data_IF_468975932635
#
_entry.id   IF_468975932635
#
_cell.length_a   1.000
_cell.length_b   1.000
_cell.length_c   1.000
_cell.angle_alpha   90.00
_cell.angle_beta   90.00
_cell.angle_gamma   90.00
#
_symmetry.space_group_name_H-M   'P 1'
#
loop_
_entity.id
_entity.type
_entity.pdbx_description
1 polymer ?
#
# COMPACT_ATOMS: atom_id res chain seq x y z
N UNK A 1 12.06 14.99 11.24
CA UNK A 1 12.47 14.96 10.05
C UNK A 1 12.49 16.27 9.19
N UNK A 2 13.30 16.79 8.33
CA UNK A 2 12.55 17.85 7.43
C UNK A 2 11.31 17.91 6.71
N UNK A 3 10.75 18.84 7.04
CA UNK A 3 9.70 18.86 6.01
C UNK A 3 10.32 19.08 4.69
N UNK A 4 8.86 18.80 3.82
CA UNK A 4 8.47 18.98 2.27
C UNK A 4 8.87 20.45 1.98
N UNK A 5 9.79 21.14 0.98
CA UNK A 5 10.71 22.01 0.52
C UNK A 5 8.83 22.78 -0.39
N UNK A 6 9.22 23.86 -0.97
CA UNK A 6 8.23 24.01 -2.39
C UNK A 6 8.68 22.88 -3.50
N UNK A 7 9.77 22.49 -3.40
CA UNK A 7 10.21 21.87 -4.87
C UNK A 7 10.13 20.59 -4.13
N UNK A 8 9.95 20.01 -3.25
CA UNK A 8 9.40 18.91 -2.81
C UNK A 8 8.17 18.37 -3.22
N UNK A 9 7.04 19.47 -2.60
CA UNK A 9 5.85 19.25 -3.25
C UNK A 9 5.35 19.30 -4.38
N UNK A 10 6.15 20.42 -5.39
CA UNK A 10 6.24 20.43 -6.73
C UNK A 10 6.53 19.63 -7.42
N UNK A 11 7.47 19.06 -7.07
CA UNK A 11 7.72 17.94 -7.66
C UNK A 11 6.79 16.39 -7.32
N UNK A 12 6.25 16.38 -6.62
CA UNK A 12 5.36 15.12 -5.76
C UNK A 12 4.67 15.30 -6.77
N UNK A 13 3.82 16.85 -6.56
CA UNK A 13 2.49 16.90 -7.58
C UNK A 13 2.70 16.27 -9.18
N UNK A 14 3.80 16.84 -9.68
CA UNK A 14 4.14 16.45 -11.33
C UNK A 14 4.61 15.02 -11.17
N UNK A 15 5.09 13.71 -10.27
CA UNK A 15 5.04 12.59 -10.38
C UNK A 15 3.87 12.09 -10.12
N UNK A 16 3.02 12.42 -9.13
CA UNK A 16 1.77 11.79 -8.62
C UNK A 16 0.73 12.19 -9.82
N UNK A 17 0.51 13.25 -10.11
CA UNK A 17 -0.15 13.24 -11.38
C UNK A 17 -0.01 14.03 -12.36
N UNK A 18 0.71 12.87 -13.43
CA UNK A 18 0.88 13.40 -14.45
C UNK A 18 -0.02 13.62 -15.24
N UNK A 19 -0.39 14.82 -16.56
CA UNK A 19 -1.28 14.96 -17.39
C UNK A 19 -1.74 15.96 -17.82
N UNK A 20 -2.83 16.34 -17.56
CA UNK A 20 -3.76 17.47 -18.11
C UNK A 20 -3.93 18.71 -18.04
N UNK A 21 -3.47 19.45 -19.19
CA UNK A 21 -3.63 21.02 -19.01
C UNK A 21 -4.40 22.06 -17.94
N UNK A 22 -5.74 21.23 -17.82
CA UNK A 22 -7.06 21.35 -16.68
C UNK A 22 -6.41 21.11 -15.31
N UNK A 23 -5.66 20.56 -15.47
CA UNK A 23 -4.72 19.97 -13.82
C UNK A 23 -4.35 21.52 -12.87
N UNK A 24 -5.55 22.59 -12.94
CA UNK A 24 -5.43 24.04 -12.10
C UNK A 24 -5.49 24.29 -10.70
N UNK A 25 -6.09 23.43 -10.37
CA UNK A 25 -6.16 23.42 -9.20
C UNK A 25 -6.17 22.02 -8.16
N UNK A 26 -5.93 22.14 -7.17
CA UNK A 26 -5.56 20.99 -5.79
C UNK A 26 -6.03 21.71 -4.57
N UNK A 27 -6.60 20.54 -4.37
CA UNK A 27 -7.34 20.36 -3.04
C UNK A 27 -6.34 19.65 -2.06
N UNK A 28 -5.82 19.86 -0.48
CA UNK A 28 -5.57 19.22 0.47
C UNK A 28 -6.44 19.06 1.04
N UNK A 29 -6.92 17.57 1.50
CA UNK A 29 -8.15 16.98 1.76
C UNK A 29 -7.57 16.61 3.32
N UNK A 30 -8.14 16.81 4.44
CA UNK A 30 -7.72 16.89 5.47
C UNK A 30 -8.45 16.38 6.78
N UNK A 31 -8.70 15.49 8.02
CA UNK A 31 -10.16 15.37 8.71
C UNK A 31 -9.80 15.97 10.00
N UNK A 32 -10.60 16.35 10.75
CA UNK A 32 -10.46 17.36 12.03
C UNK A 32 -11.28 16.49 13.10
N UNK A 33 -10.73 16.24 13.86
CA UNK A 33 -11.66 15.23 15.50
C UNK A 33 -12.92 15.92 15.16
N UNK A 34 -13.86 14.97 15.82
CA UNK A 34 -15.31 15.87 16.64
C UNK A 34 -15.21 15.59 18.01
N UNK A 35 -13.73 14.77 18.41
CA UNK A 35 -14.07 14.52 19.79
C UNK A 35 -12.46 14.67 19.73
N UNK A 36 -12.01 16.07 20.50
CA UNK A 36 -10.79 16.29 21.06
C UNK A 36 -10.22 14.87 22.18
N UNK A 37 -10.74 14.14 22.46
CA UNK A 37 -10.18 13.19 23.40
C UNK A 37 -9.58 11.80 22.59
N UNK A 38 -10.27 11.78 20.79
CA UNK A 38 -9.80 11.02 20.20
C UNK A 38 -8.53 11.14 19.39
N UNK A 39 -7.97 12.59 19.47
CA UNK A 39 -6.85 13.29 19.03
C UNK A 39 -5.07 12.36 19.36
N UNK A 40 -4.23 12.49 18.13
CA UNK A 40 -3.25 12.07 18.78
C UNK A 40 -2.34 13.20 18.00
N UNK A 41 -0.81 13.02 18.97
CA UNK A 41 -0.39 13.29 18.42
C UNK A 41 0.47 13.90 16.68
N UNK A 42 0.10 12.50 16.32
CA UNK A 42 0.26 11.85 14.96
C UNK A 42 -0.62 13.46 13.79
N UNK A 43 -1.94 13.16 13.93
CA UNK A 43 -3.05 13.59 14.38
C UNK A 43 -2.79 15.44 13.62
N UNK A 44 -2.86 15.46 14.86
CA UNK A 44 -2.11 16.82 15.07
C UNK A 44 -1.31 17.72 14.21
N UNK A 45 0.10 16.99 13.93
CA UNK A 45 0.88 17.11 13.23
C UNK A 45 0.83 16.72 11.69
N UNK A 46 0.05 15.95 11.45
CA UNK A 46 -1.00 16.06 9.94
C UNK A 46 -1.60 16.95 9.70
N UNK A 47 -2.35 17.68 10.71
CA UNK A 47 -2.90 18.98 10.31
C UNK A 47 -2.37 19.75 10.35
N UNK A 48 -1.34 20.49 10.77
CA UNK A 48 -0.42 21.22 10.41
C UNK A 48 0.38 20.83 9.35
N UNK A 49 0.64 19.84 8.49
CA UNK A 49 1.78 19.35 7.72
C UNK A 49 0.53 20.09 6.76
N UNK A 50 -1.03 19.36 6.92
CA UNK A 50 -1.73 19.79 5.62
C UNK A 50 -1.77 21.73 5.75
N UNK A 51 -1.96 22.02 6.22
CA UNK A 51 -1.62 23.53 6.40
C UNK A 51 -0.23 24.06 5.40
N UNK A 52 0.76 23.85 6.24
CA UNK A 52 1.96 24.06 5.77
C UNK A 52 2.00 23.69 4.14
N UNK A 53 1.59 22.02 3.57
CA UNK A 53 1.51 22.07 2.48
C UNK A 53 0.96 23.00 1.02
N UNK A 54 -0.32 23.28 1.88
CA UNK A 54 -1.37 24.17 1.17
C UNK A 54 -0.85 25.44 1.23
N UNK A 55 -0.05 25.86 2.02
CA UNK A 55 0.92 27.36 1.74
C UNK A 55 2.19 27.19 1.25
N UNK A 56 2.64 26.15 0.74
CA UNK A 56 3.82 25.89 -0.06
C UNK A 56 3.39 25.87 -1.41
N UNK A 57 2.14 24.95 -1.36
CA UNK A 57 1.88 24.52 -2.91
C UNK A 57 1.61 26.28 -3.44
N UNK A 58 0.81 26.82 -2.74
CA UNK A 58 0.78 27.97 -3.24
C UNK A 58 1.53 29.32 -3.65
N UNK A 59 3.20 29.00 -2.45
CA UNK A 59 3.89 29.74 -2.85
C UNK A 59 4.96 29.01 -4.03
N UNK A 60 4.36 27.73 -4.41
CA UNK A 60 5.90 26.70 -5.56
C UNK A 60 4.43 27.19 -6.90
N UNK A 61 3.46 27.51 -6.57
CA UNK A 61 2.44 27.90 -8.39
C UNK A 61 3.01 28.62 -9.52
N UNK A 62 3.70 29.03 -9.42
CA UNK A 62 4.33 29.25 -10.34
C UNK A 62 5.71 27.84 -10.87
N UNK A 63 6.07 26.91 -9.78
CA UNK A 63 6.65 25.87 -10.45
C UNK A 63 5.45 24.62 -10.73
N UNK A 64 4.38 24.88 -10.32
CA UNK A 64 3.33 23.33 -10.66
C UNK A 64 1.82 24.28 -11.76
N UNK A 65 1.74 23.51 -12.00
CA UNK A 65 0.72 24.42 -13.32
C UNK A 65 -0.93 24.49 -12.25
N UNK A 66 -0.58 24.97 -11.61
CA UNK A 66 -2.07 25.19 -10.16
C UNK A 66 -2.34 26.76 -9.99
N UNK A 67 -3.19 26.94 -10.74
CA UNK A 67 -4.13 28.51 -9.93
C UNK A 67 -4.22 28.09 -8.92
N UNK A 68 -4.86 27.04 -8.38
CA UNK A 68 -5.56 27.34 -6.89
C UNK A 68 -5.13 26.24 -6.13
N UNK A 69 -4.62 26.47 -4.73
CA UNK A 69 -4.72 25.51 -3.76
C UNK A 69 -5.56 25.68 -3.07
N UNK A 70 -6.48 24.92 -2.47
CA UNK A 70 -7.40 24.93 -1.49
C UNK A 70 -7.02 23.92 -0.16
N UNK A 71 -6.81 24.33 1.36
CA UNK A 71 -7.62 23.34 2.41
C UNK A 71 -8.60 23.13 2.33
N UNK A 72 -9.61 21.62 2.26
CA UNK A 72 -10.22 21.32 2.60
C UNK A 72 -10.17 20.50 3.89
N UNK A 73 -11.32 20.85 4.89
CA UNK A 73 -11.03 20.34 5.83
C UNK A 73 -12.79 19.61 6.14
N UNK A 74 -13.09 18.76 6.89
CA UNK A 74 -14.03 17.74 7.25
C UNK A 74 -14.13 17.36 9.00
N UNK A 75 -15.21 17.27 9.57
CA UNK A 75 -15.51 15.84 10.71
C UNK A 75 -15.22 14.74 10.28
N UNK A 76 -14.08 14.23 11.19
CA UNK A 76 -13.80 12.69 10.80
C UNK A 76 -15.32 11.87 10.80
N UNK A 77 -14.72 10.68 10.31
CA UNK A 77 -15.78 9.60 10.09
C UNK A 77 -15.92 9.08 11.22
N UNK A 78 -14.92 8.72 11.79
CA UNK A 78 -14.86 7.99 13.12
C UNK A 78 -14.25 6.01 12.55
N UNK A 79 -13.63 5.85 11.46
CA UNK A 79 -13.36 4.71 11.11
C UNK A 79 -12.90 5.16 9.24
N UNK A 80 -11.99 3.81 9.01
CA UNK A 80 -11.18 3.78 7.98
C UNK A 80 -12.90 3.53 6.98
N UNK A 81 -12.36 3.95 5.89
CA UNK A 81 -13.18 4.19 4.54
C UNK A 81 -14.76 4.39 4.73
N UNK A 82 -15.14 5.02 5.47
CA UNK A 82 -16.33 5.87 6.15
C UNK A 82 -16.37 6.78 4.77
N UNK A 83 -17.97 6.78 4.97
CA UNK A 83 -18.75 7.83 3.63
C UNK A 83 -17.65 9.21 4.40
N UNK A 84 -17.92 9.74 3.41
CA UNK A 84 -17.35 11.58 3.63
C UNK A 84 -18.84 12.30 3.78
N UNK A 85 -18.83 13.37 4.89
CA UNK A 85 -20.19 13.43 5.27
C UNK A 85 -20.35 14.31 4.01
N UNK A 86 -21.59 15.00 3.96
CA UNK A 86 -22.03 15.90 2.77
C UNK A 86 -21.31 17.16 2.69
N UNK A 87 -21.51 18.06 3.31
CA UNK A 87 -20.25 19.40 3.89
C UNK A 87 -18.89 19.17 3.66
N UNK A 88 -18.49 20.07 3.71
CA UNK A 88 -16.90 20.19 3.85
C UNK A 88 -16.04 21.70 3.96
N UNK A 89 -15.62 22.20 4.16
CA UNK A 89 -14.69 23.76 5.05
C UNK A 89 -13.97 23.72 3.97
N UNK A 90 -13.69 24.89 3.34
CA UNK A 90 -12.50 25.51 2.82
C UNK A 90 -11.88 26.55 4.10
N UNK A 91 -10.67 26.16 4.49
CA UNK A 91 -9.84 26.97 4.92
C UNK A 91 -9.09 27.84 4.69
N UNK A 92 -9.14 29.21 5.10
CA UNK A 92 -7.86 30.13 4.38
C UNK A 92 -6.72 30.12 5.42
N UNK A 93 -6.71 29.74 6.65
CA UNK A 93 -5.59 29.68 7.72
C UNK A 93 -5.66 28.32 8.90
N UNK A 94 -4.75 28.49 10.19
CA UNK A 94 -5.58 27.54 11.21
C UNK A 94 -6.63 27.09 11.28
N UNK A 95 -6.12 25.43 10.97
CA UNK A 95 -7.38 24.64 11.26
C UNK A 95 -7.68 24.71 13.00
N UNK A 96 -9.05 24.23 13.22
CA UNK A 96 -9.30 24.28 14.65
C UNK A 96 -8.97 23.16 15.45
N UNK A 97 -8.66 23.09 17.14
CA UNK A 97 -8.18 21.66 17.15
C UNK A 97 -9.66 20.07 17.24
N UNK A 98 -10.59 20.53 16.80
CA UNK A 98 -11.77 20.13 16.71
C UNK A 98 -12.82 20.73 15.56
N UNK A 99 -13.73 19.51 15.17
CA UNK A 99 -14.52 19.73 13.74
C UNK A 99 -15.14 20.67 14.32
N UNK A 100 -15.80 21.29 15.85
CA UNK A 100 -16.80 22.15 16.22
C UNK A 100 -16.85 23.65 15.50
N UNK A 101 -15.39 23.92 15.72
CA UNK A 101 -14.94 25.01 15.22
C UNK A 101 -14.79 25.16 14.31
N UNK A 102 -14.95 24.15 12.82
CA UNK A 102 -14.60 24.79 11.53
C UNK A 102 -15.51 25.61 10.95
N UNK A 103 -16.95 25.27 11.26
CA UNK A 103 -18.03 26.67 10.85
C UNK A 103 -17.65 28.09 11.10
N UNK A 104 -16.82 28.41 12.44
CA UNK A 104 -16.28 29.95 12.49
C UNK A 104 -15.15 30.26 11.50
N UNK A 105 -14.31 29.33 11.13
CA UNK A 105 -12.90 29.69 10.59
C UNK A 105 -12.79 29.38 9.40
N UNK A 106 -13.97 28.72 8.59
CA UNK A 106 -14.10 28.45 7.09
C UNK A 106 -14.94 28.48 6.51
N UNK A 107 -15.35 28.22 5.09
CA UNK A 107 -16.44 28.36 4.26
C UNK A 107 -16.85 26.96 3.75
N UNK A 108 -18.21 27.09 5.10
CA UNK A 108 -18.73 25.52 4.39
C UNK A 108 -18.85 25.57 3.26
N UNK A 109 -19.17 24.39 1.89
CA UNK A 109 -19.38 24.05 0.97
C UNK A 109 -20.11 22.72 1.19
N UNK A 110 -20.22 22.46 0.05
CA UNK A 110 -20.68 20.82 -0.66
C UNK A 110 -19.34 19.95 -1.39
N UNK A 111 -19.88 19.14 -0.65
CA UNK A 111 -18.31 17.83 -1.13
C UNK A 111 -18.86 17.88 -2.85
N UNK A 112 -19.57 17.46 -3.27
CA UNK A 112 -20.12 17.68 -4.29
C UNK A 112 -19.63 18.69 -5.21
N UNK A 113 -19.49 19.77 -4.96
CA UNK A 113 -19.59 21.16 -5.79
C UNK A 113 -17.97 21.25 -5.39
N UNK A 114 -17.34 20.73 -4.11
CA UNK A 114 -15.60 20.99 -4.75
C UNK A 114 -15.02 20.27 -5.41
N UNK A 115 -15.19 18.90 -5.23
CA UNK A 115 -14.84 17.46 -6.67
C UNK A 115 -15.46 18.22 -8.14
N UNK A 116 -16.61 18.69 -8.15
CA UNK A 116 -16.37 19.24 -9.46
C UNK A 116 -15.48 20.35 -9.86
N UNK A 117 -15.31 21.49 -8.77
CA UNK A 117 -14.18 22.72 -9.05
C UNK A 117 -12.99 22.43 -9.09
N UNK A 118 -12.38 21.01 -8.33
CA UNK A 118 -10.67 20.83 -8.01
C UNK A 118 -10.36 19.79 -8.54
N UNK A 119 -9.62 19.27 -9.86
CA UNK A 119 -8.91 17.89 -10.53
C UNK A 119 -8.01 17.35 -9.61
N UNK A 120 -7.84 17.39 -8.82
CA UNK A 120 -6.51 17.03 -7.64
C UNK A 120 -6.47 17.08 -6.36
N UNK A 121 -6.15 15.67 -5.28
CA UNK A 121 -6.49 15.54 -4.25
C UNK A 121 -5.50 15.29 -3.10
N UNK A 122 -4.31 15.54 -2.38
CA UNK A 122 -3.45 15.02 -1.71
C UNK A 122 -4.16 15.28 0.04
N UNK A 123 -4.62 13.87 0.19
CA UNK A 123 -5.60 13.37 1.26
C UNK A 123 -4.98 13.34 2.20
N UNK A 124 -3.92 13.52 3.38
CA UNK A 124 -2.93 13.20 4.29
C UNK A 124 -4.33 13.37 5.49
N UNK A 125 -4.94 12.07 5.80
CA UNK A 125 -6.03 11.71 7.00
C UNK A 125 -5.71 10.77 8.03
N UNK A 126 -6.42 10.76 8.83
CA UNK A 126 -6.18 9.44 9.85
C UNK A 126 -7.11 8.66 9.66
N UNK A 127 -8.10 9.15 9.30
CA UNK A 127 -8.90 8.10 8.83
C UNK A 127 -9.28 7.90 7.23
N UNK A 128 -8.75 6.59 6.64
CA UNK A 128 -8.79 6.24 5.20
C UNK A 128 -9.56 6.61 4.40
N UNK A 129 -9.31 7.38 3.63
CA UNK A 129 -10.54 8.04 2.48
C UNK A 129 -10.37 7.28 1.38
N UNK A 130 -9.57 5.98 0.93
CA UNK A 130 -9.20 5.92 -0.39
C UNK A 130 -10.89 4.81 -0.96
N UNK A 131 -11.32 4.72 -0.67
CA UNK A 131 -12.58 3.51 -0.64
C UNK A 131 -13.91 5.45 -1.47
N UNK A 132 -14.28 5.94 -0.18
CA UNK A 132 -15.16 6.87 -0.54
C UNK A 132 -14.27 7.97 -1.72
N UNK A 133 -12.98 8.22 -1.72
CA UNK A 133 -12.46 8.77 -2.75
C UNK A 133 -12.35 8.19 -4.04
N UNK A 134 -12.44 7.00 -4.27
CA UNK A 134 -12.72 5.89 -5.45
C UNK A 134 -14.02 6.13 -6.31
N UNK A 135 -14.86 6.40 -5.03
CA UNK A 135 -15.85 6.09 -5.23
C UNK A 135 -15.98 8.00 -5.85
N UNK A 136 -15.66 8.89 -5.30
CA UNK A 136 -16.83 10.13 -5.71
C UNK A 136 -15.73 10.66 -7.34
N UNK A 137 -14.04 9.86 -7.41
CA UNK A 137 -13.52 10.29 -7.95
C UNK A 137 -13.68 9.69 -9.61
N UNK A 138 -14.61 8.11 -9.53
CA UNK A 138 -15.23 7.73 -10.48
C UNK A 138 -16.13 8.35 -11.17
N UNK A 139 -16.88 9.45 -10.49
CA UNK A 139 -18.05 10.32 -10.52
C UNK A 139 -18.04 11.43 -11.08
N UNK A 140 -17.03 11.65 -10.59
CA UNK A 140 -16.60 13.63 -10.91
C UNK A 140 -15.69 13.39 -11.80
N UNK A 141 -14.53 12.87 -12.14
CA UNK A 141 -13.37 13.02 -12.68
C UNK A 141 -12.21 13.15 -12.47
N UNK A 142 -12.25 13.94 -10.90
CA UNK A 142 -10.66 13.87 -10.61
C UNK A 142 -10.29 12.83 -9.81
N UNK A 143 -8.57 13.30 -9.57
CA UNK A 143 -7.66 12.23 -9.12
C UNK A 143 -7.35 12.81 -7.99
N UNK A 144 -6.77 11.34 -6.96
CA UNK A 144 -6.52 11.46 -5.48
C UNK A 144 -5.70 11.13 -4.97
N UNK A 145 -4.44 11.00 -4.66
CA UNK A 145 -3.97 10.62 -3.60
C UNK A 145 -3.96 10.46 -2.42
N UNK A 146 -4.16 9.27 -1.61
CA UNK A 146 -4.85 9.18 -0.33
C UNK A 146 -3.82 8.89 0.39
N UNK A 147 -3.65 9.12 1.56
CA UNK A 147 -2.44 8.85 2.54
C UNK A 147 -2.78 8.90 3.96
N UNK A 148 -3.87 7.66 4.55
CA UNK A 148 -4.37 6.96 5.31
C UNK A 148 -3.38 7.01 6.57
N UNK A 149 -3.49 7.52 7.99
CA UNK A 149 -2.09 7.31 8.89
C UNK A 149 -1.00 7.97 8.76
N UNK A 150 -0.60 8.59 7.36
CA UNK A 150 0.31 9.38 7.05
C UNK A 150 1.11 10.19 8.44
N UNK A 151 2.08 9.78 8.52
CA UNK A 151 3.34 10.80 9.73
C UNK A 151 4.36 11.19 9.39
N UNK A 152 4.72 12.14 10.21
CA UNK A 152 6.31 12.74 9.36
C UNK A 152 7.18 11.53 9.07
N UNK A 153 7.15 10.01 9.43
CA UNK A 153 8.03 9.23 9.40
C UNK A 153 7.79 8.80 8.39
N UNK A 154 7.33 8.88 7.29
CA UNK A 154 6.43 8.44 6.04
C UNK A 154 7.18 9.68 5.09
N UNK A 155 7.38 11.21 5.45
CA UNK A 155 8.02 11.98 4.08
C UNK A 155 9.02 11.83 3.52
N UNK A 156 10.03 10.74 3.88
CA UNK A 156 11.30 10.79 2.92
C UNK A 156 10.20 9.95 1.34
N UNK A 157 9.50 9.02 1.69
CA UNK A 157 8.51 8.32 0.59
C UNK A 157 7.82 8.95 -0.67
N UNK A 158 7.81 10.43 0.20
CA UNK A 158 7.07 11.54 -0.86
C UNK A 158 8.09 12.61 -1.64
N UNK A 159 9.55 12.04 -1.47
CA UNK A 159 10.58 12.97 -2.14
C UNK A 159 11.03 11.80 -3.68
N UNK A 160 11.20 10.74 -3.50
CA UNK A 160 11.32 9.91 -4.50
C UNK A 160 10.34 10.51 -5.64
N UNK A 161 11.06 9.62 -6.77
CA UNK A 161 10.49 10.30 -8.41
C UNK A 161 9.53 8.96 -8.58
N UNK A 162 7.85 9.17 -7.95
CA UNK A 162 6.69 8.19 -8.45
C UNK A 162 7.11 8.05 -10.25
N UNK A 163 7.25 8.86 -11.10
CA UNK A 163 7.31 8.87 -12.50
C UNK A 163 8.70 7.63 -12.32
N UNK A 164 9.85 7.32 -11.86
CA UNK A 164 10.59 5.80 -11.88
C UNK A 164 9.87 4.90 -11.11
N UNK A 165 9.33 5.09 -10.20
CA UNK A 165 8.77 3.93 -9.50
C UNK A 165 7.43 3.35 -10.40
N UNK A 166 6.84 4.27 -10.78
CA UNK A 166 5.52 3.74 -11.86
C UNK A 166 6.44 3.11 -13.24
N UNK A 167 7.41 3.17 -13.42
CA UNK A 167 8.48 2.88 -14.61
C UNK A 167 8.93 1.34 -14.27
N UNK A 168 9.11 1.40 -12.91
CA UNK A 168 9.53 -0.46 -12.42
C UNK A 168 8.49 -0.87 -12.29
N UNK A 169 7.63 -0.40 -11.36
CA UNK A 169 6.12 -1.48 -11.21
C UNK A 169 5.59 -2.10 -12.53
N UNK A 170 5.44 -1.16 -13.17
CA UNK A 170 5.08 -1.43 -14.51
C UNK A 170 5.26 -2.26 -15.09
N UNK A 171 6.87 -2.31 -15.08
CA UNK A 171 7.92 -3.65 -15.81
C UNK A 171 7.84 -4.30 -15.11
N UNK A 172 7.49 -4.71 -14.16
CA UNK A 172 7.08 -5.64 -12.75
C UNK A 172 5.95 -6.75 -13.42
N UNK A 173 4.48 -5.27 -13.37
CA UNK A 173 2.90 -6.30 -13.73
C UNK A 173 3.47 -6.46 -15.47
N UNK A 174 3.78 -6.16 -16.32
CA UNK A 174 4.03 -7.04 -17.54
C UNK A 174 5.00 -7.84 -17.78
N UNK A 175 5.73 -8.21 -16.86
CA UNK A 175 6.29 -9.71 -16.99
C UNK A 175 5.44 -10.55 -15.83
N UNK A 176 4.59 -10.36 -14.86
CA UNK A 176 4.09 -11.10 -13.95
C UNK A 176 2.76 -11.69 -14.69
N UNK A 177 1.85 -10.10 -15.79
CA UNK A 177 1.22 -10.60 -16.18
C UNK A 177 0.98 -11.64 -17.30
N UNK A 178 2.38 -11.62 -17.86
CA UNK A 178 2.73 -12.99 -18.95
C UNK A 178 3.56 -13.99 -18.28
N UNK A 179 3.72 -13.97 -16.33
CA UNK A 179 4.36 -15.39 -15.86
C UNK A 179 3.56 -16.65 -15.88
N UNK A 180 3.56 -17.51 -15.67
CA UNK A 180 2.76 -18.48 -15.70
C UNK A 180 2.89 -19.52 -14.07
N UNK A 181 4.35 -19.29 -13.91
CA UNK A 181 4.99 -19.28 -12.51
C UNK A 181 6.03 -18.58 -11.97
N UNK A 182 5.98 -18.23 -10.63
CA UNK A 182 7.49 -17.42 -10.18
C UNK A 182 7.57 -18.28 -8.79
N UNK A 183 8.94 -18.37 -8.53
CA UNK A 183 9.80 -19.26 -8.04
C UNK A 183 11.00 -18.74 -7.34
N UNK A 184 10.60 -18.28 -6.09
CA UNK A 184 11.49 -17.84 -4.60
C UNK A 184 12.55 -18.62 -4.25
N UNK A 185 13.61 -18.45 -4.25
CA UNK A 185 14.39 -19.28 -3.41
C UNK A 185 15.06 -18.57 -2.62
N UNK A 186 15.18 -18.63 -1.31
CA UNK A 186 15.55 -18.26 0.23
C UNK A 186 16.46 -18.86 0.77
N UNK A 187 17.35 -17.97 1.16
CA UNK A 187 18.15 -18.82 2.34
C UNK A 187 18.00 -18.16 3.94
N UNK A 188 18.10 -19.56 4.72
CA UNK A 188 17.42 -18.94 6.05
C UNK A 188 18.98 -19.15 6.57
N UNK A 189 19.35 -18.56 7.90
CA UNK A 189 20.37 -17.99 8.32
C UNK A 189 21.92 -18.31 7.67
N UNK A 190 21.50 -17.78 6.14
CA UNK A 190 22.71 -17.85 5.32
C UNK A 190 23.35 -19.20 4.62
N UNK A 191 22.46 -20.60 5.17
CA UNK A 191 23.34 -21.27 5.25
C UNK A 191 21.92 -22.35 4.51
N UNK A 192 20.69 -22.36 5.29
CA UNK A 192 19.90 -23.14 4.66
C UNK A 192 19.01 -22.74 3.72
N UNK A 193 19.10 -23.48 2.12
CA UNK A 193 18.08 -23.12 0.90
C UNK A 193 16.72 -23.80 1.46
N UNK A 194 15.87 -22.73 0.56
CA UNK A 194 14.72 -23.24 0.64
C UNK A 194 13.85 -22.81 -0.71
N UNK A 195 13.14 -23.28 -0.88
CA UNK A 195 12.30 -22.86 -2.40
C UNK A 195 10.82 -22.59 -2.17
N UNK A 196 10.15 -21.90 -3.03
CA UNK A 196 8.76 -21.86 -2.74
C UNK A 196 7.98 -21.47 -4.25
N UNK A 197 7.70 -22.20 -5.15
CA UNK A 197 6.75 -22.24 -5.89
C UNK A 197 5.67 -21.27 -5.92
N UNK A 198 5.11 -20.41 -6.89
CA UNK A 198 3.60 -19.58 -6.55
C UNK A 198 3.05 -20.05 -8.25
N UNK A 199 1.88 -20.42 -7.94
CA UNK A 199 1.41 -20.55 -9.63
C UNK A 199 0.97 -19.42 -9.72
N UNK A 200 0.92 -18.78 -11.33
CA UNK A 200 0.71 -17.51 -11.79
C UNK A 200 -0.33 -17.40 -12.59
N UNK A 201 -1.03 -19.15 -12.97
CA UNK A 201 -2.14 -18.90 -13.64
C UNK A 201 -3.46 -18.40 -14.02
N UNK A 202 -3.92 -18.23 -15.03
CA UNK A 202 -4.92 -17.47 -15.13
C UNK A 202 -5.49 -15.96 -13.79
N UNK A 203 -3.88 -15.58 -13.58
CA UNK A 203 -4.41 -14.54 -12.73
C UNK A 203 -4.09 -13.46 -13.67
N UNK A 204 -4.22 -12.28 -13.08
CA UNK A 204 -3.58 -10.64 -14.04
C UNK A 204 -2.76 -9.46 -12.49
N UNK A 205 -1.49 -9.38 -12.57
CA UNK A 205 -1.02 -8.91 -11.56
C UNK A 205 -1.80 -6.95 -11.74
N UNK A 206 -1.18 -6.82 -10.21
CA UNK A 206 -1.88 -5.37 -9.86
C UNK A 206 -0.83 -4.07 -10.24
N UNK A 207 -1.03 -2.83 -10.49
CA UNK A 207 0.06 -1.85 -10.33
C UNK A 207 -0.41 -1.22 -9.07
N UNK A 208 0.11 -0.74 -8.39
CA UNK A 208 0.16 0.44 -6.78
C UNK A 208 1.51 1.06 -7.13
N UNK A 209 1.04 1.77 -8.19
CA UNK A 209 2.44 3.01 -8.59
C UNK A 209 2.70 4.16 -7.95
N UNK A 210 1.42 4.46 -7.11
CA UNK A 210 1.34 6.07 -6.65
C UNK A 210 1.16 6.87 -7.64
N UNK A 211 0.76 6.88 -8.93
CA UNK A 211 0.65 7.58 -9.79
C UNK A 211 -0.78 7.80 -10.64
N UNK A 212 -1.36 8.62 -10.68
CA UNK A 212 -2.92 8.90 -11.65
C UNK A 212 -2.44 9.62 -12.43
N UNK A 213 -2.45 8.91 -13.73
CA UNK A 213 -2.73 9.54 -14.77
C UNK A 213 -4.07 9.54 -15.39
N UNK A 214 -4.71 8.71 -15.26
CA UNK A 214 -6.37 8.52 -15.40
C UNK A 214 -7.27 9.81 -14.67
N UNK A 215 -8.30 10.19 -15.75
CA UNK A 215 -9.07 10.87 -14.62
C UNK A 215 -10.14 10.09 -13.79
N UNK A 216 -10.81 10.19 -12.87
CA UNK A 216 -11.49 9.29 -12.10
C UNK A 216 -10.48 8.09 -11.42
N UNK A 217 -9.84 8.23 -11.12
CA UNK A 217 -8.60 7.60 -10.05
C UNK A 217 -8.29 8.01 -8.87
N UNK A 218 -8.49 7.01 -7.35
CA UNK A 218 -7.94 7.36 -6.78
C UNK A 218 -6.86 6.55 -6.18
N UNK A 219 -6.33 6.35 -5.39
CA UNK A 219 -5.47 5.48 -4.80
C UNK A 219 -4.21 5.80 -3.27
N UNK A 220 -3.69 4.98 -2.92
CA UNK A 220 -2.65 5.33 -1.81
C UNK A 220 -1.48 5.75 -2.24
N UNK A 221 -1.00 6.44 -1.29
CA UNK A 221 0.46 7.06 -1.39
C UNK A 221 0.83 7.13 -0.06
N UNK A 222 2.14 6.66 0.48
CA UNK A 222 3.26 6.22 -0.41
C UNK A 222 2.53 5.07 -1.22
N UNK A 223 3.18 4.18 -1.79
CA UNK A 223 2.97 2.94 -3.21
C UNK A 223 3.73 2.87 -3.83
N UNK A 224 3.96 1.75 -4.25
CA UNK A 224 5.23 1.57 -5.51
C UNK A 224 5.76 -0.49 -5.63
N UNK A 225 4.43 -0.92 -5.52
CA UNK A 225 4.57 -2.10 -5.99
C UNK A 225 3.88 -2.60 -7.28
N UNK A 226 4.24 -3.57 -7.68
CA UNK A 226 3.38 -4.54 -8.64
C UNK A 226 3.12 -5.79 -7.83
N UNK A 227 2.12 -6.65 -7.72
CA UNK A 227 1.63 -7.75 -6.70
C UNK A 227 0.39 -8.53 -7.56
N UNK A 228 0.56 -9.80 -7.35
CA UNK A 228 -0.34 -10.87 -7.99
C UNK A 228 -0.68 -12.15 -6.75
N UNK A 229 -2.14 -12.02 -6.93
CA UNK A 229 -2.57 -13.34 -6.26
C UNK A 229 -2.60 -14.34 -6.59
N UNK A 230 -1.52 -15.41 -5.92
CA UNK A 230 -1.52 -16.80 -6.45
C UNK A 230 -2.73 -17.32 -6.99
N UNK A 231 -2.71 -18.28 -8.14
CA UNK A 231 -3.77 -19.47 -8.79
C UNK A 231 -4.22 -20.61 -7.09
N UNK A 232 -5.54 -20.24 -6.84
CA UNK A 232 -5.98 -20.71 -5.92
C UNK A 232 -6.41 -22.28 -6.11
N UNK A 233 -6.95 -22.55 -7.16
CA UNK A 233 -7.46 -23.86 -7.66
C UNK A 233 -9.06 -23.66 -7.99
N UNK A 234 -9.27 -22.46 -8.19
CA UNK A 234 -10.61 -22.50 -8.31
C UNK A 234 -11.27 -22.02 -9.49
N UNK A 235 -10.63 -23.19 -10.75
CA UNK A 235 -10.82 -23.06 -12.51
C UNK A 235 -10.71 -24.38 -12.52
N UNK A 236 -10.89 -25.57 -11.61
CA UNK A 236 -11.03 -26.92 -11.61
C UNK A 236 -9.91 -27.60 -11.80
N UNK A 237 -8.65 -27.05 -12.03
CA UNK A 237 -7.27 -27.67 -11.97
C UNK A 237 -6.72 -27.04 -10.93
N UNK A 238 -6.18 -28.07 -10.17
CA UNK A 238 -5.68 -28.23 -8.46
C UNK A 238 -4.50 -26.54 -8.91
N UNK A 239 -3.88 -26.11 -8.26
CA UNK A 239 -3.02 -24.90 -7.59
C UNK A 239 -1.44 -25.74 -7.58
N UNK A 240 -0.56 -25.10 -8.42
CA UNK A 240 0.38 -25.42 -8.24
C UNK A 240 1.38 -24.97 -7.38
N UNK A 241 1.13 -23.97 -6.64
CA UNK A 241 1.84 -22.91 -5.65
C UNK A 241 2.06 -24.11 -4.48
N UNK A 242 3.09 -24.56 -4.10
CA UNK A 242 4.09 -25.48 -3.36
C UNK A 242 5.28 -25.32 -2.78
N UNK A 243 5.90 -25.56 -1.44
CA UNK A 243 7.13 -25.35 -1.33
C UNK A 243 7.26 -25.26 0.14
N UNK A 244 8.29 -24.65 0.60
CA UNK A 244 8.80 -24.15 2.14
C UNK A 244 8.82 -22.54 2.07
N UNK A 245 8.56 -21.70 2.61
CA UNK A 245 8.56 -20.74 2.81
C UNK A 245 8.67 -20.19 4.16
N UNK A 246 10.03 -19.93 4.72
CA UNK A 246 10.96 -19.39 6.07
C UNK A 246 10.27 -17.55 6.39
N UNK A 247 9.40 -17.96 7.55
CA UNK A 247 9.40 -16.55 8.11
C UNK A 247 10.28 -16.06 9.14
N UNK A 248 10.25 -14.71 9.62
CA UNK A 248 10.70 -14.34 10.82
C UNK A 248 9.77 -14.24 11.86
N UNK A 249 9.83 -14.59 12.71
CA UNK A 249 8.95 -14.05 13.80
C UNK A 249 9.50 -13.87 15.10
N UNK A 250 9.34 -13.07 16.05
CA UNK A 250 10.13 -12.80 17.26
C UNK A 250 11.46 -12.81 17.77
N UNK A 251 12.35 -13.02 16.81
CA UNK A 251 13.79 -13.63 16.68
C UNK A 251 13.76 -15.37 15.89
N UNK A 252 12.43 -16.02 16.21
CA UNK A 252 12.72 -17.58 15.86
C UNK A 252 12.03 -17.44 13.91
N UNK A 253 12.99 -18.34 13.27
CA UNK A 253 12.98 -18.61 11.65
C UNK A 253 11.92 -19.80 11.66
N UNK A 254 10.14 -19.31 11.41
CA UNK A 254 9.55 -20.47 11.01
C UNK A 254 9.84 -20.88 9.72
N UNK A 255 9.55 -22.69 9.34
CA UNK A 255 9.22 -23.12 7.69
C UNK A 255 7.69 -23.55 7.58
N UNK A 256 6.87 -22.95 7.21
CA UNK A 256 5.49 -22.85 6.64
C UNK A 256 5.99 -24.01 5.16
N UNK A 257 5.58 -25.09 5.49
CA UNK A 257 5.10 -26.37 4.53
C UNK A 257 3.73 -25.70 3.48
N UNK A 258 3.81 -25.81 2.46
CA UNK A 258 2.87 -24.75 1.63
C UNK A 258 2.24 -26.04 0.73
N UNK A 259 1.33 -26.22 0.82
CA UNK A 259 0.51 -27.49 -0.90
C UNK A 259 -0.59 -27.02 -1.26
N UNK A 260 -0.86 -26.72 -2.39
CA UNK A 260 -1.75 -26.09 -3.33
C UNK A 260 -2.36 -24.94 -3.03
N UNK A 261 -1.72 -24.08 -2.92
CA UNK A 261 -1.57 -22.69 -2.47
C UNK A 261 -2.09 -22.39 -0.90
N UNK A 262 -1.99 -23.19 0.34
CA UNK A 262 -2.51 -23.07 1.37
C UNK A 262 -0.67 -23.50 2.36
N UNK A 263 -1.16 -23.07 3.52
CA UNK A 263 0.46 -23.54 4.32
C UNK A 263 -0.13 -24.77 4.68
N UNK A 264 0.22 -25.87 5.26
CA UNK A 264 -0.24 -26.92 5.67
C UNK A 264 -0.05 -27.74 6.97
N UNK A 265 1.23 -26.95 7.05
CA UNK A 265 2.28 -27.16 8.28
C UNK A 265 3.04 -25.77 8.43
N UNK A 266 3.42 -26.08 9.90
CA UNK A 266 5.15 -25.32 10.20
C UNK A 266 5.62 -25.72 10.61
N UNK A 267 6.74 -26.32 10.36
CA UNK A 267 8.18 -27.04 10.94
C UNK A 267 8.68 -25.68 11.21
N UNK A 268 9.38 -26.67 12.86
CA UNK A 268 9.77 -25.74 13.69
C UNK A 268 11.19 -25.30 13.54
N UNK A 269 11.40 -24.32 13.65
CA UNK A 269 13.38 -23.56 14.03
C UNK A 269 13.80 -25.25 14.91
N UNK A 270 15.39 -25.19 14.75
CA UNK A 270 15.90 -26.49 15.29
C UNK A 270 15.60 -26.32 16.85
N UNK A 271 14.91 -25.50 18.10
CA UNK A 271 13.80 -25.49 18.99
C UNK A 271 12.70 -25.06 18.79
N UNK A 272 11.62 -25.82 19.55
CA UNK A 272 10.22 -25.69 19.66
C UNK A 272 10.18 -24.48 20.55
N UNK A 273 10.25 -23.49 19.89
CA UNK A 273 9.70 -21.85 20.79
C UNK A 273 8.37 -21.58 20.92
N UNK A 274 8.25 -20.56 21.22
CA UNK A 274 6.43 -19.79 21.45
C UNK A 274 6.00 -19.78 20.40
N UNK A 275 6.43 -19.15 19.37
CA UNK A 275 5.99 -18.75 18.38
C UNK A 275 5.92 -19.84 17.18
N UNK A 276 6.21 -20.85 17.39
CA UNK A 276 5.61 -22.27 16.57
C UNK A 276 4.63 -22.69 16.93
N UNK A 277 4.63 -22.69 18.14
CA UNK A 277 3.19 -23.39 19.13
C UNK A 277 2.02 -22.31 18.50
N UNK A 278 2.13 -20.82 18.34
CA UNK A 278 1.15 -19.91 18.46
C UNK A 278 0.60 -20.14 16.81
N UNK A 279 1.47 -20.19 15.95
CA UNK A 279 1.11 -20.18 14.33
C UNK A 279 0.83 -21.89 14.15
N UNK A 280 1.37 -22.70 14.82
CA UNK A 280 0.73 -23.95 14.03
C UNK A 280 -0.74 -24.45 15.02
N UNK A 281 -0.81 -23.68 16.10
CA UNK A 281 -2.58 -23.87 16.48
C UNK A 281 -3.16 -22.66 15.76
N UNK A 282 -2.99 -21.60 15.66
CA UNK A 282 -3.79 -20.63 14.37
C UNK A 282 -3.98 -21.30 13.42
N UNK A 283 -2.77 -22.08 12.67
CA UNK A 283 -2.81 -22.62 11.34
C UNK A 283 -4.17 -23.73 11.28
N UNK A 284 -4.06 -24.35 12.68
CA UNK A 284 -5.12 -25.51 13.13
C UNK A 284 -6.36 -25.03 12.66
N UNK A 285 -6.51 -23.82 14.02
CA UNK A 285 -8.15 -23.16 13.76
C UNK A 285 -8.26 -22.62 13.60
N UNK A 286 -7.42 -21.80 12.26
CA UNK A 286 -8.23 -21.06 11.33
C UNK A 286 -7.22 -21.32 9.88
N UNK A 287 -7.77 -22.35 8.93
CA UNK A 287 -7.23 -23.23 7.96
C UNK A 287 -7.02 -21.57 6.59
N UNK A 288 -8.08 -20.98 7.04
CA UNK A 288 -7.67 -19.90 5.66
C UNK A 288 -6.84 -18.67 6.00
N UNK A 289 -6.28 -18.32 7.53
CA UNK A 289 -4.73 -17.90 7.38
C UNK A 289 -3.92 -18.70 6.36
N UNK A 290 -4.09 -19.65 6.53
CA UNK A 290 -2.80 -20.56 5.96
C UNK A 290 -2.85 -20.16 4.15
N UNK A 291 -4.22 -19.45 3.76
CA UNK A 291 -4.03 -18.74 2.09
C UNK A 291 -2.56 -17.96 1.66
N UNK A 292 -1.82 -18.42 0.38
CA UNK A 292 -1.26 -17.43 0.20
C UNK A 292 -1.63 -16.62 -0.96
N UNK A 293 -2.27 -15.61 -0.01
CA UNK A 293 -3.29 -14.17 -0.78
C UNK A 293 -2.82 -13.43 -1.65
N UNK A 294 -1.38 -13.52 -1.30
CA UNK A 294 -0.59 -11.91 -2.33
C UNK A 294 0.90 -12.28 -2.48
N UNK A 295 1.48 -12.13 -3.49
CA UNK A 295 3.05 -12.20 -3.89
C UNK A 295 3.03 -10.82 -4.42
N UNK A 296 3.64 -9.94 -3.64
CA UNK A 296 4.05 -8.62 -4.05
C UNK A 296 5.79 -8.18 -3.93
N UNK A 297 5.82 -7.35 -4.77
CA UNK A 297 7.10 -6.57 -5.15
C UNK A 297 7.20 -5.34 -5.02
N UNK A 298 7.70 -4.75 -3.89
CA UNK A 298 8.09 -3.71 -3.81
C UNK A 298 9.27 -2.83 -4.05
N UNK A 299 9.30 -1.72 -4.71
CA UNK A 299 10.23 -0.64 -5.33
C UNK A 299 11.33 0.10 -4.25
N UNK A 300 9.95 0.36 -3.34
CA UNK A 300 10.11 2.13 -2.53
C UNK A 300 12.03 1.61 -1.84
N UNK A 301 12.39 0.32 -1.04
CA UNK A 301 13.71 0.30 -0.93
C UNK A 301 14.68 0.57 -1.50
N UNK A 302 14.74 0.74 -3.07
CA UNK A 302 15.79 0.88 -4.01
C UNK A 302 16.01 2.50 -4.08
N UNK A 303 15.35 3.11 -3.49
CA UNK A 303 14.94 4.49 -3.47
C UNK A 303 15.89 4.89 -2.29
N UNK A 304 16.38 4.01 -1.48
CA UNK A 304 16.84 4.53 -0.70
C UNK A 304 15.81 4.48 1.08
N UNK A 305 14.36 4.03 0.82
CA UNK A 305 13.38 4.52 2.12
C UNK A 305 13.79 2.64 2.89
N UNK A 306 13.75 2.77 4.42
CA UNK A 306 13.83 1.94 5.39
C UNK A 306 12.43 1.81 6.08
N UNK A 307 12.11 0.52 6.37
CA UNK A 307 10.71 0.29 7.42
C UNK A 307 10.72 1.45 8.57
N UNK A 308 9.50 2.07 8.52
CA UNK A 308 8.78 2.88 9.79
C UNK A 308 7.35 2.02 10.69
N UNK A 309 7.94 0.71 10.75
CA UNK A 309 6.39 0.35 11.49
C UNK A 309 5.64 0.43 10.54
N UNK A 310 4.89 0.80 9.48
CA UNK A 310 3.71 1.00 8.91
C UNK A 310 3.36 0.33 7.76
N UNK A 311 2.38 -0.96 8.02
CA UNK A 311 2.28 -1.53 6.78
C UNK A 311 2.16 -0.82 5.39
N UNK A 312 1.37 0.49 5.12
CA UNK A 312 1.28 0.98 4.13
C UNK A 312 2.13 1.39 3.32
N UNK A 313 3.46 1.88 4.05
CA UNK A 313 4.69 2.23 3.63
C UNK A 313 5.63 0.48 3.44
N UNK A 314 5.35 -0.16 4.29
CA UNK A 314 6.90 -1.15 4.34
C UNK A 314 6.25 -2.60 3.73
N UNK A 315 5.67 -2.33 3.40
CA UNK A 315 4.95 -3.53 2.04
C UNK A 315 5.54 -3.10 0.62
N UNK A 316 6.17 -1.98 0.43
CA UNK A 316 6.58 -1.27 -1.04
C UNK A 316 8.11 -1.36 -0.58
N UNK A 317 7.97 -2.04 0.62
CA UNK A 317 9.87 -1.75 0.41
C UNK A 317 10.74 -3.01 -0.72
N UNK A 318 9.80 -3.74 -0.62
CA UNK A 318 11.00 -4.78 -1.65
C UNK A 318 9.76 -6.45 -1.63
N UNK A 319 10.18 -7.63 -1.81
CA UNK A 319 9.70 -8.56 -2.04
C UNK A 319 8.61 -9.22 -0.50
N UNK A 320 7.39 -9.29 -0.62
CA UNK A 320 6.39 -9.59 -0.09
C UNK A 320 5.60 -11.06 0.06
N UNK A 321 4.88 -11.60 0.92
CA UNK A 321 4.14 -12.82 0.73
C UNK A 321 2.88 -12.33 1.64
N UNK A 322 1.56 -12.35 0.85
CA UNK A 322 0.70 -12.33 1.84
C UNK A 322 0.04 -13.28 2.52
N UNK A 323 -0.39 -13.65 3.75
CA UNK A 323 -1.61 -15.04 4.05
C UNK A 323 -2.71 -14.20 3.99
N UNK A 324 -3.61 -15.16 3.87
CA UNK A 324 -4.89 -14.67 4.13
C UNK A 324 -5.84 -14.72 3.42
N UNK A 325 -6.44 -13.88 3.86
CA UNK A 325 -7.87 -13.09 2.43
C UNK A 325 -7.52 -12.52 1.16
N UNK A 326 -7.41 -12.57 0.00
CA UNK A 326 -7.71 -12.75 -1.12
C UNK A 326 -8.84 -11.85 -2.30
N UNK A 327 -10.04 -12.34 -1.29
CA UNK A 327 -10.87 -11.86 -2.85
C UNK A 327 -11.03 -10.35 -3.03
N UNK A 328 -10.58 -9.74 -2.52
CA UNK A 328 -10.48 -7.92 -2.95
C UNK A 328 -9.27 -7.87 -3.86
N UNK A 329 -8.62 -8.70 -4.04
CA UNK A 329 -7.16 -8.85 -5.01
C UNK A 329 -7.48 -9.54 -5.90
N UNK A 330 -8.92 -10.16 -5.81
CA UNK A 330 -8.85 -11.22 -7.59
C UNK A 330 -8.55 -12.76 -6.87
N UNK A 331 -8.56 -13.09 -5.95
CA UNK A 331 -8.28 -14.40 -5.63
C UNK A 331 -9.57 -14.91 -4.91
N UNK A 332 -9.96 -16.43 -4.19
CA UNK A 332 -11.54 -16.49 -3.84
C UNK A 332 -11.37 -16.37 -2.13
N UNK A 333 -10.41 -16.46 -1.85
CA UNK A 333 -10.32 -16.45 0.12
C UNK A 333 -11.24 -15.23 0.51
N UNK A 334 -12.38 -15.49 1.00
CA UNK A 334 -12.93 -14.25 1.34
C UNK A 334 -13.16 -14.07 2.72
N UNK A 335 -14.29 -13.73 4.14
CA UNK A 335 -14.22 -13.55 4.42
C UNK A 335 -15.19 -14.63 5.22
N UNK A 336 -16.24 -14.95 4.51
CA UNK A 336 -16.73 -16.37 4.60
C UNK A 336 -16.12 -17.89 4.92
N UNK A 337 -14.85 -17.95 4.44
CA UNK A 337 -14.21 -18.91 4.71
C UNK A 337 -13.07 -18.85 5.84
N UNK A 338 -13.24 -17.66 6.53
CA UNK A 338 -12.60 -18.05 7.79
C UNK A 338 -14.15 -18.16 9.31
N UNK A 339 -13.27 -18.65 10.38
CA UNK A 339 -14.29 -19.02 11.38
C UNK A 339 -14.52 -18.46 12.15
N UNK A 340 -14.75 -16.31 11.98
CA UNK A 340 -15.45 -15.57 12.64
C UNK A 340 -14.93 -13.90 12.03
N UNK A 341 -15.06 -12.74 12.07
CA UNK A 341 -14.63 -11.70 11.43
C UNK A 341 -13.74 -11.07 11.91
N UNK A 342 -13.28 -11.33 13.67
CA UNK A 342 -12.22 -11.25 14.09
C UNK A 342 -11.02 -12.01 13.18
N UNK A 343 -11.26 -12.93 12.77
CA UNK A 343 -9.99 -13.82 12.23
C UNK A 343 -9.66 -13.77 10.55
N UNK A 344 -10.31 -12.64 10.64
CA UNK A 344 -10.71 -12.51 8.94
C UNK A 344 -9.29 -11.30 8.75
N UNK A 345 -7.71 -11.84 8.22
CA UNK A 345 -6.68 -11.35 7.85
C UNK A 345 -6.54 -11.74 7.11
N UNK A 346 -5.39 -9.91 6.47
CA UNK A 346 -4.22 -10.29 5.64
C UNK A 346 -3.21 -9.66 5.99
N UNK A 347 -2.13 -10.45 5.74
CA UNK A 347 -0.90 -10.66 6.54
C UNK A 347 0.45 -10.37 5.54
N UNK A 348 1.06 -9.45 5.30
CA UNK A 348 2.20 -9.55 4.44
C UNK A 348 3.94 -9.86 5.42
N UNK A 349 4.50 -10.80 4.47
CA UNK A 349 5.40 -10.80 5.16
C UNK A 349 6.73 -10.10 4.36
N UNK A 350 7.30 -9.09 4.83
CA UNK A 350 8.08 -8.36 3.61
C UNK A 350 9.72 -8.81 3.86
N UNK A 351 10.41 -9.26 3.07
CA UNK A 351 11.41 -9.83 2.40
C UNK A 351 12.68 -8.92 2.34
N UNK A 352 13.04 -7.89 3.50
CA UNK A 352 13.88 -7.36 3.43
C UNK A 352 14.78 -7.55 4.50
N UNK A 353 16.27 -6.88 4.63
CA UNK A 353 17.07 -7.16 5.97
C UNK A 353 16.89 -6.21 7.15
N UNK A 354 15.97 -5.43 7.06
CA UNK A 354 15.96 -4.74 8.06
C UNK A 354 13.93 -5.54 8.87
N UNK A 355 13.51 -6.23 8.19
CA UNK A 355 12.40 -6.43 8.66
C UNK A 355 12.39 -8.25 9.32
N UNK A 356 13.63 -9.36 7.91
CA UNK A 356 13.85 -10.62 8.02
C UNK A 356 15.20 -10.69 7.79
N UNK A 357 15.89 -10.18 8.89
CA UNK A 357 17.47 -10.07 9.20
C UNK A 357 18.14 -11.84 8.56
N UNK A 358 17.01 -12.71 9.42
CA UNK A 358 17.60 -14.21 8.95
C UNK A 358 17.01 -14.95 7.94
N UNK A 359 16.42 -14.28 7.29
CA UNK A 359 15.71 -15.20 5.42
C UNK A 359 16.38 -13.90 4.43
N UNK A 360 17.27 -14.35 3.65
CA UNK A 360 17.57 -13.69 2.61
C UNK A 360 16.82 -14.00 1.42
N UNK A 361 16.49 -13.74 0.70
CA UNK A 361 15.90 -14.28 -0.84
C UNK A 361 17.05 -13.91 -1.74
N UNK A 362 16.96 -14.68 -1.95
CA UNK A 362 18.13 -15.18 -2.83
C UNK A 362 18.42 -14.91 -4.40
N UNK A 363 16.98 -15.61 -4.99
CA UNK A 363 16.23 -15.41 -6.35
C UNK A 363 14.94 -14.95 -6.54
N UNK A 364 14.46 -14.65 -7.39
CA UNK A 364 12.76 -14.70 -7.72
C UNK A 364 12.98 -14.60 -9.85
N UNK A 365 12.68 -16.58 -9.55
CA UNK A 365 12.32 -16.77 -11.25
C UNK A 365 10.88 -16.78 -11.77
N UNK A 366 10.72 -15.96 -13.07
CA UNK A 366 9.44 -16.02 -13.47
C UNK A 366 9.75 -17.22 -14.61
N UNK A 367 8.67 -18.20 -14.77
CA UNK A 367 8.49 -18.82 -15.86
C UNK A 367 7.46 -18.67 -16.72
N UNK A 368 7.56 -18.38 -18.24
CA UNK A 368 6.93 -18.04 -19.22
C UNK A 368 5.83 -19.50 -19.57
N UNK A 369 4.93 -19.01 -20.43
CA UNK A 369 4.20 -20.39 -21.06
C UNK A 369 5.12 -20.96 -22.42
N UNK A 370 6.31 -19.99 -22.73
CA UNK A 370 6.92 -20.87 -23.78
C UNK A 370 7.94 -21.20 -23.09
N UNK A 371 8.13 -21.76 -21.52
CA UNK A 371 9.12 -22.38 -21.38
C UNK A 371 10.37 -21.50 -21.38
N UNK A 372 10.55 -20.12 -21.40
CA UNK A 372 11.61 -18.99 -21.66
C UNK A 372 11.89 -18.75 -19.68
N UNK A 373 12.24 -18.75 -19.10
CA UNK A 373 12.62 -18.73 -17.39
C UNK A 373 13.64 -16.79 -17.79
N UNK A 374 13.44 -16.12 -16.88
CA UNK A 374 13.77 -14.38 -16.73
C UNK A 374 13.92 -14.28 -15.11
N UNK A 375 15.48 -14.16 -14.21
CA UNK A 375 15.49 -14.04 -13.05
C UNK A 375 15.42 -12.25 -13.16
N UNK A 376 14.17 -12.49 -12.06
CA UNK A 376 13.70 -10.93 -11.77
C UNK A 376 14.23 -10.28 -10.46
N UNK A 377 14.72 -11.09 -10.01
CA UNK A 377 15.88 -10.82 -8.48
C UNK A 377 16.88 -11.66 -8.15
N UNK A 378 18.02 -11.16 -7.86
CA UNK A 378 19.14 -12.29 -7.28
C UNK A 378 19.69 -11.04 -6.23
N UNK A 379 19.75 -12.28 -5.02
CA UNK A 379 20.40 -11.74 -3.95
C UNK A 379 20.27 -10.61 -3.07
N UNK A 380 18.59 -10.68 -2.79
CA UNK A 380 18.14 -9.42 -2.68
C UNK A 380 17.63 -8.59 -3.76
N UNK A 381 18.36 -8.44 -4.78
CA UNK A 381 18.16 -6.55 -5.31
C UNK A 381 17.21 -7.30 -6.70
N UNK A 382 16.41 -6.58 -7.87
CA UNK A 382 16.45 -6.61 -8.82
C UNK A 382 17.23 -6.61 -9.92
N UNK A 383 17.45 -7.08 -10.83
CA UNK A 383 17.95 -7.10 -12.06
C UNK A 383 17.62 -6.61 -12.98
N UNK A 384 16.56 -6.19 -13.67
CA UNK A 384 15.64 -6.07 -14.70
C UNK A 384 15.38 -4.19 -14.71
N UNK A 385 15.57 -3.58 -14.02
CA UNK A 385 16.06 -1.86 -13.67
C UNK A 385 16.89 -1.00 -13.80
#
# INVERSE_FOLDING_TARGET
>A
MAALTEKDLAGLVRSVFPGFPEDRALGILVDVPRDRARDNPDWRRRRAMAEDWAARLIAAAPSVPLDTVRLVAYPDVGSNNADLPEECFLAAGALPSEASGLAERAERRLFEEVFEEIPLFLAPTEYSTTAPLKNAASRHGFRAATMPGFSEIMIPALRVDYGEVGRRVGALKERLDRAVEAEVEFVKDGREPHRMLFDLRHRTAHESAGRFPKKGTAGNLPSGEAYIVPYEGEKGEASRTRGELPVEFSGEVLVFAVEANRAVAVRPAATLGPAWKEEAERLRREPAYGNMAELGFGVLGDFGIGPVGEILLDEKLGLHVAFGRSDHFGGRTGPADFSRPEEVVHIDRIYIPATQPRVAVYAVVLRYPDGSDEVVMSEGRYTIF
#
